data_IF_387766289521
#
_entry.id   IF_387766289521
#
_cell.length_a   1.000
_cell.length_b   1.000
_cell.length_c   1.000
_cell.angle_alpha   90.00
_cell.angle_beta   90.00
_cell.angle_gamma   90.00
#
_symmetry.space_group_name_H-M   'P 1'
#
loop_
_entity.id
_entity.type
_entity.pdbx_description
1 polymer ?
#
# COMPACT_ATOMS: atom_id res chain seq x y z
N UNK A 1 35.78 26.65 31.84
CA UNK A 1 35.58 25.94 30.81
C UNK A 1 34.55 25.64 30.64
N UNK A 2 33.29 26.12 29.69
CA UNK A 2 32.03 25.45 29.78
C UNK A 2 32.27 24.03 28.61
N UNK A 3 31.54 23.09 29.55
CA UNK A 3 31.38 22.33 28.57
C UNK A 3 30.27 22.12 27.60
N UNK A 4 29.99 22.28 26.07
CA UNK A 4 28.89 22.31 25.15
C UNK A 4 28.62 20.93 24.87
N UNK A 5 27.83 20.35 25.23
CA UNK A 5 26.99 19.19 25.31
C UNK A 5 26.27 19.20 23.76
N UNK A 6 26.23 19.09 22.65
CA UNK A 6 25.90 18.75 21.42
C UNK A 6 24.60 17.66 21.46
N UNK A 7 24.03 18.06 21.60
CA UNK A 7 22.63 16.87 21.84
C UNK A 7 22.27 16.78 19.85
N UNK A 8 22.67 16.09 19.59
CA UNK A 8 22.13 15.56 17.86
C UNK A 8 21.33 14.61 18.41
N UNK A 9 20.34 15.33 17.80
CA UNK A 9 18.65 14.70 17.40
C UNK A 9 18.74 13.92 16.30
N UNK A 10 18.71 12.55 16.13
CA UNK A 10 18.73 12.08 15.22
C UNK A 10 16.68 11.89 14.86
N UNK A 11 16.88 12.36 13.72
CA UNK A 11 15.12 12.41 12.83
C UNK A 11 15.06 11.14 12.45
N UNK A 12 14.07 10.25 13.43
CA UNK A 12 13.75 9.00 13.19
C UNK A 12 12.57 9.53 11.88
N UNK A 13 12.85 9.59 10.72
CA UNK A 13 11.60 9.93 10.11
C UNK A 13 11.03 8.18 10.00
N UNK A 14 9.83 8.71 10.96
CA UNK A 14 9.31 6.64 10.75
C UNK A 14 8.33 6.50 8.92
N UNK A 15 9.52 5.46 8.55
CA UNK A 15 9.08 5.16 6.91
C UNK A 15 8.27 4.25 7.04
N UNK A 16 7.48 4.48 6.37
CA UNK A 16 5.80 3.51 5.73
C UNK A 16 6.54 2.15 6.05
N UNK A 17 5.86 0.81 6.19
CA UNK A 17 6.18 -0.63 4.70
C UNK A 17 6.20 -0.18 3.63
N UNK A 18 7.16 -0.37 3.17
CA UNK A 18 7.17 -0.42 1.32
C UNK A 18 5.86 -1.61 0.79
N UNK A 19 5.38 -1.27 0.01
CA UNK A 19 5.05 -2.53 -0.90
C UNK A 19 5.29 -2.99 -2.00
N UNK A 20 5.65 -3.97 -2.04
CA UNK A 20 6.51 -5.53 -2.72
C UNK A 20 5.98 -6.14 -4.08
N UNK A 21 5.10 -5.91 -3.81
CA UNK A 21 4.15 -6.69 -5.15
C UNK A 21 2.47 -5.83 -4.95
N UNK A 22 1.92 -5.59 -5.99
CA UNK A 22 2.53 -5.43 -6.97
C UNK A 22 3.59 -4.29 -7.56
N UNK A 23 4.18 -4.43 -9.07
CA UNK A 23 5.09 -3.20 -8.92
C UNK A 23 4.10 -2.72 -10.17
N UNK A 24 4.42 -1.46 -10.60
CA UNK A 24 3.82 -0.90 -11.99
C UNK A 24 4.28 -1.69 -13.09
N UNK A 25 3.39 -1.58 -13.75
CA UNK A 25 2.75 -2.45 -14.78
C UNK A 25 2.46 -3.52 -14.54
N UNK A 26 2.22 -4.11 -13.49
CA UNK A 26 1.86 -5.83 -13.31
C UNK A 26 0.53 -6.05 -14.10
N UNK A 27 0.31 -7.48 -14.61
CA UNK A 27 -0.66 -7.60 -15.42
C UNK A 27 -1.50 -8.21 -14.31
N UNK A 28 -2.88 -8.03 -14.08
CA UNK A 28 -4.11 -9.19 -13.56
C UNK A 28 -5.51 -8.80 -14.41
N UNK A 29 -5.45 -10.58 -14.50
CA UNK A 29 -6.88 -10.89 -14.93
C UNK A 29 -8.07 -11.13 -14.40
N UNK A 30 -9.13 -10.22 -14.48
CA UNK A 30 -10.51 -10.84 -13.79
C UNK A 30 -10.93 -11.86 -13.40
N UNK A 31 -11.34 -12.04 -12.26
CA UNK A 31 -11.75 -13.44 -11.57
C UNK A 31 -9.96 -13.79 -11.01
N UNK A 32 -9.15 -13.76 -11.30
CA UNK A 32 -7.98 -14.15 -10.68
C UNK A 32 -7.70 -14.19 -9.35
N UNK A 33 -7.10 -15.18 -8.87
CA UNK A 33 -6.89 -15.04 -7.45
C UNK A 33 -5.24 -14.41 -8.03
N UNK A 34 -5.53 -12.94 -6.78
CA UNK A 34 -4.02 -12.30 -6.84
C UNK A 34 -3.63 -12.04 -5.19
N UNK A 35 -2.54 -11.33 -4.82
CA UNK A 35 -2.07 -11.27 -3.75
C UNK A 35 -0.73 -9.80 -3.88
N UNK A 36 -1.34 -8.89 -2.98
CA UNK A 36 -0.60 -7.59 -2.23
C UNK A 36 0.21 -8.32 -1.09
N UNK A 37 1.79 -7.83 -1.40
CA UNK A 37 2.76 -7.87 -0.36
C UNK A 37 3.19 -6.90 0.18
N UNK A 38 3.70 -6.92 1.40
CA UNK A 38 4.28 -6.10 2.29
C UNK A 38 5.70 -6.37 2.27
N UNK A 39 6.96 -5.80 2.62
CA UNK A 39 7.63 -5.28 3.59
C UNK A 39 7.12 -5.33 5.00
N UNK A 40 8.15 -5.69 6.07
CA UNK A 40 7.39 -5.47 7.25
C UNK A 40 6.76 -4.35 7.97
N UNK A 41 6.26 -3.56 7.97
CA UNK A 41 6.04 -1.98 9.09
C UNK A 41 6.49 -2.09 9.92
N UNK A 42 5.98 -0.83 11.08
CA UNK A 42 6.64 -0.36 12.12
C UNK A 42 5.27 -0.77 12.54
N UNK A 43 5.08 -1.04 14.12
CA UNK A 43 4.30 -1.27 15.26
C UNK A 43 2.82 -0.66 14.50
N UNK A 44 2.00 -1.07 15.03
CA UNK A 44 0.83 -0.80 14.58
C UNK A 44 0.05 -0.20 13.43
N UNK A 45 1.07 -0.34 12.13
CA UNK A 45 0.93 0.26 10.58
C UNK A 45 0.25 -1.14 10.31
N UNK A 46 -1.01 -0.32 9.81
CA UNK A 46 -2.69 -0.95 8.84
C UNK A 46 -2.15 -0.05 7.57
N UNK A 47 -2.96 -1.24 6.57
CA UNK A 47 -3.14 -0.69 5.52
C UNK A 47 -4.58 -0.91 5.04
N UNK A 48 -5.31 -0.09 3.97
CA UNK A 48 -6.48 -0.46 3.18
C UNK A 48 -6.18 -0.27 1.91
N UNK A 49 -6.46 -1.05 1.16
CA UNK A 49 -6.33 -1.18 -0.33
C UNK A 49 -8.01 -0.98 -1.46
N UNK A 50 -7.64 -0.17 -2.12
CA UNK A 50 -8.88 -0.05 -3.36
C UNK A 50 -8.09 0.15 -4.87
N UNK A 51 -9.05 0.35 -5.66
CA UNK A 51 -8.90 0.46 -7.05
C UNK A 51 -9.68 2.42 -7.32
N UNK A 52 -8.61 2.86 -7.42
CA UNK A 52 -8.84 4.45 -7.67
C UNK A 52 -10.21 4.51 -8.31
N UNK A 53 -10.60 4.08 -9.13
CA UNK A 53 -11.97 4.14 -9.81
C UNK A 53 -12.92 3.33 -9.33
N UNK A 54 -13.22 2.45 -8.29
CA UNK A 54 -14.39 2.37 -7.29
C UNK A 54 -13.48 2.12 -5.83
N UNK A 55 -13.98 3.11 -5.08
CA UNK A 55 -13.44 3.31 -3.73
C UNK A 55 -14.28 2.53 -2.80
N UNK A 56 -15.40 1.77 -3.47
CA UNK A 56 -16.49 1.76 -2.35
C UNK A 56 -16.01 0.12 -2.03
N UNK A 57 -15.27 -0.30 -2.50
CA UNK A 57 -14.80 -2.05 -2.39
C UNK A 57 -13.24 -1.57 -1.71
N UNK A 58 -13.37 -2.52 -0.52
CA UNK A 58 -11.70 -2.72 -0.05
C UNK A 58 -11.44 -3.96 -0.24
N UNK A 59 -10.31 -3.88 -1.20
CA UNK A 59 -9.80 -5.34 -1.60
C UNK A 59 -8.57 -6.10 -0.71
N UNK A 60 -8.87 -5.83 0.48
CA UNK A 60 -7.36 -5.95 1.22
C UNK A 60 -8.06 -4.60 2.35
N UNK A 61 -7.45 -5.33 4.02
CA UNK A 61 -7.23 -4.66 5.01
C UNK A 61 -6.59 -4.89 6.14
N UNK A 62 -5.63 -4.81 6.53
CA UNK A 62 -5.20 -5.48 8.02
C UNK A 62 -3.80 -5.17 8.40
N UNK A 63 -3.24 -5.48 9.63
CA UNK A 63 -2.17 -4.91 9.91
C UNK A 63 -0.89 -5.37 9.25
N UNK A 64 0.30 -5.12 9.18
CA UNK A 64 1.37 -5.37 8.32
C UNK A 64 2.62 -4.92 9.12
N UNK A 65 2.58 -4.74 10.83
CA UNK A 65 3.98 -4.68 11.49
C UNK A 65 4.91 -5.58 10.81
N UNK A 66 4.69 -6.89 10.65
CA UNK A 66 5.52 -8.51 10.32
C UNK A 66 5.30 -8.75 8.95
N UNK A 67 4.99 -7.57 8.17
CA UNK A 67 4.50 -7.62 6.72
C UNK A 67 3.70 -8.50 6.78
N UNK A 68 2.92 -8.51 5.37
CA UNK A 68 2.00 -9.00 5.01
C UNK A 68 1.76 -9.68 2.89
N UNK A 69 0.61 -10.40 3.36
CA UNK A 69 0.31 -10.86 2.19
C UNK A 69 -1.53 -11.32 2.27
N UNK A 70 -1.81 -10.22 1.40
CA UNK A 70 -3.01 -10.39 1.47
C UNK A 70 -3.69 -10.51 -0.25
N UNK A 71 -4.38 -11.95 -0.22
CA UNK A 71 -4.97 -12.17 -1.16
C UNK A 71 -6.50 -12.07 -1.39
N UNK A 72 -7.27 -11.83 -2.77
CA UNK A 72 -7.96 -11.57 -3.05
C UNK A 72 -8.47 -12.03 -4.82
N UNK A 73 -9.46 -11.63 -5.08
CA UNK A 73 -9.95 -12.54 -6.25
C UNK A 73 -10.27 -11.12 -7.23
N UNK A 74 -9.80 -10.19 -8.52
CA UNK A 74 -9.46 -9.59 -8.66
C UNK A 74 -10.96 -9.56 -9.28
N UNK A 75 -11.74 -8.38 -8.48
CA UNK A 75 -13.40 -8.08 -9.22
C UNK A 75 -13.84 -7.54 -10.56
N UNK A 76 -14.75 -8.21 -10.73
CA UNK A 76 -15.24 -7.99 -12.03
C UNK A 76 -15.69 -6.52 -12.77
N UNK A 77 -15.43 -6.00 -12.02
CA UNK A 77 -15.74 -4.36 -12.10
C UNK A 77 -14.63 -3.89 -12.12
N UNK A 78 -13.55 -4.20 -11.78
CA UNK A 78 -12.00 -3.86 -12.46
C UNK A 78 -11.77 -3.46 -13.90
N UNK A 79 -10.94 -2.43 -13.82
CA UNK A 79 -11.39 -2.08 -15.22
C UNK A 79 -9.53 -1.10 -15.45
N UNK A 80 -9.36 -0.94 -16.54
CA UNK A 80 -8.58 0.21 -17.19
C UNK A 80 -9.29 1.19 -17.62
N UNK A 81 -9.11 1.94 -17.07
CA UNK A 81 -10.11 3.94 -17.38
C UNK A 81 -9.52 4.14 -18.39
N UNK A 82 -10.70 4.91 -18.98
CA UNK A 82 -10.63 5.82 -20.42
C UNK A 82 -8.79 6.21 -19.94
N UNK A 83 -7.85 6.54 -20.64
CA UNK A 83 -6.73 7.19 -20.21
C UNK A 83 -5.45 6.52 -19.63
N UNK A 84 -5.53 5.12 -19.34
CA UNK A 84 -4.20 4.58 -18.89
C UNK A 84 -4.95 3.36 -17.91
N UNK A 85 -3.64 2.57 -17.93
CA UNK A 85 -3.45 1.97 -16.25
C UNK A 85 -4.80 1.87 -15.22
N UNK A 86 -5.37 0.80 -14.80
CA UNK A 86 -6.12 0.76 -13.13
C UNK A 86 -4.85 1.08 -11.81
N UNK A 87 -5.42 2.04 -11.09
CA UNK A 87 -4.63 2.70 -10.28
C UNK A 87 -4.95 1.48 -8.87
N UNK A 88 -4.02 0.71 -8.23
CA UNK A 88 -4.12 0.27 -6.97
C UNK A 88 -4.10 1.32 -6.15
N UNK A 89 -4.69 1.82 -5.17
CA UNK A 89 -4.39 2.64 -3.91
C UNK A 89 -4.53 1.93 -2.53
N UNK A 90 -3.38 2.31 -1.89
CA UNK A 90 -2.90 1.73 -0.38
C UNK A 90 -2.75 2.67 0.22
N UNK A 91 -3.55 2.81 0.91
CA UNK A 91 -3.43 3.71 2.13
C UNK A 91 -3.07 3.48 3.50
N UNK A 92 -1.28 3.51 4.53
CA UNK A 92 -0.92 3.57 5.21
C UNK A 92 -1.60 4.05 6.24
N UNK A 93 -1.87 3.66 7.12
CA UNK A 93 -2.23 4.33 8.88
C UNK A 93 -1.41 3.42 9.80
N UNK A 94 -0.69 4.42 10.77
CA UNK A 94 -0.30 4.60 11.97
C UNK A 94 -1.13 4.73 13.00
N UNK A 95 -0.95 3.93 14.10
CA UNK A 95 -2.36 4.19 15.12
C UNK A 95 -3.36 4.76 14.69
N UNK A 96 -4.17 4.52 13.83
CA UNK A 96 -5.08 4.97 13.28
C UNK A 96 -5.26 6.36 12.50
N UNK A 97 -4.11 6.89 12.17
CA UNK A 97 -3.74 8.01 11.59
C UNK A 97 -3.16 7.86 10.54
N UNK A 98 -3.49 8.68 9.11
CA UNK A 98 -3.27 8.88 8.03
C UNK A 98 -1.78 9.00 7.59
N UNK A 99 -0.73 8.07 7.07
CA UNK A 99 0.27 8.89 6.95
C UNK A 99 0.88 8.70 5.74
N UNK A 100 0.93 7.61 4.49
CA UNK A 100 0.67 7.93 3.21
C UNK A 100 0.03 7.33 2.92
N UNK A 101 0.03 7.33 1.21
CA UNK A 101 -0.57 6.57 0.27
C UNK A 101 0.36 6.43 -0.54
N UNK A 102 0.09 4.94 -1.57
CA UNK A 102 0.90 4.58 -2.32
C UNK A 102 0.28 4.19 -3.60
N UNK A 103 0.07 4.90 -5.06
CA UNK A 103 -0.26 4.41 -6.12
C UNK A 103 0.20 3.68 -6.85
N UNK A 104 -0.11 2.79 -7.50
CA UNK A 104 0.47 2.03 -8.70
C UNK A 104 -0.29 1.66 -9.50
N UNK A 105 0.63 1.81 -10.64
CA UNK A 105 -0.24 1.22 -12.16
C UNK A 105 -0.36 0.11 -12.35
N UNK A 106 -1.17 -0.53 -12.51
CA UNK A 106 -1.75 -1.85 -13.02
C UNK A 106 -2.78 -2.26 -14.23
N UNK A 107 -2.06 -3.11 -15.16
CA UNK A 107 -3.01 -3.47 -16.25
C UNK A 107 -4.11 -4.87 -15.69
N UNK A 108 -5.26 -4.22 -15.93
CA UNK A 108 -6.49 -5.23 -15.82
C UNK A 108 -6.61 -5.77 -17.31
N UNK A 109 -6.89 -7.29 -17.69
CA UNK A 109 -7.26 -8.19 -18.13
C UNK A 109 -8.34 -8.79 -18.18
N UNK A 110 -9.62 -8.15 -18.93
CA UNK A 110 -10.98 -8.74 -18.64
C UNK A 110 -10.81 -10.65 -19.07
#
# INVERSE_FOLDING_TARGET
MVKFILLLSTLITAVVAKLTYPTDGTVWKVGEPVSVTFAPGQPAETVNMYFSHDRSIVIGSGPISEGGSFEFIVPPNAVNPAGGPAELVVIHRVDLHLYSVDTIAIQIEG
#
